data_IF_156346666657
#
_entry.id   IF_156346666657
#
_cell.length_a   1.000
_cell.length_b   1.000
_cell.length_c   1.000
_cell.angle_alpha   90.00
_cell.angle_beta   90.00
_cell.angle_gamma   90.00
#
_symmetry.space_group_name_H-M   'P 1'
#
loop_
_entity.id
_entity.type
_entity.pdbx_description
1 polymer ?
#
# COMPACT_ATOMS: atom_id res chain seq x y z
N UNK A 1 -2.06 -10.99 -5.41
CA UNK A 1 -2.92 -9.91 -4.54
C UNK A 1 -4.23 -10.29 -5.06
N UNK A 2 -5.41 -9.90 -4.86
CA UNK A 2 -6.78 -9.90 -5.30
C UNK A 2 -6.87 -8.46 -5.88
N UNK A 3 -7.93 -8.81 -7.01
CA UNK A 3 -8.35 -7.34 -7.50
C UNK A 3 -8.71 -5.81 -7.11
N UNK A 4 -9.24 -6.10 -5.78
CA UNK A 4 -9.54 -4.93 -5.26
C UNK A 4 -8.32 -3.97 -4.59
N UNK A 5 -7.54 -5.50 -4.49
CA UNK A 5 -6.09 -4.79 -3.43
C UNK A 5 -5.56 -3.90 -4.19
N UNK A 6 -5.40 -4.97 -5.50
CA UNK A 6 -4.39 -3.92 -6.74
C UNK A 6 -5.83 -2.56 -6.95
N UNK A 7 -6.45 -2.53 -7.24
CA UNK A 7 -7.12 -1.04 -7.59
C UNK A 7 -6.96 -0.35 -6.29
N UNK A 8 -6.65 -0.72 -4.98
CA UNK A 8 -6.93 -0.05 -3.89
C UNK A 8 -5.45 0.45 -4.02
N UNK A 9 -4.14 -0.05 -4.38
CA UNK A 9 -3.09 0.05 -4.08
C UNK A 9 -2.45 1.23 -5.35
N UNK A 10 -3.20 1.25 -6.79
CA UNK A 10 -3.30 2.07 -8.05
C UNK A 10 -3.95 3.40 -7.51
N UNK A 11 -4.71 3.64 -7.01
CA UNK A 11 -5.47 4.63 -6.37
C UNK A 11 -4.37 5.07 -5.16
N UNK A 12 -4.20 4.71 -4.35
CA UNK A 12 -2.72 5.14 -3.17
C UNK A 12 -1.77 5.78 -4.20
N UNK A 13 -1.02 5.10 -5.87
CA UNK A 13 0.22 5.65 -5.92
C UNK A 13 -0.22 6.89 -6.99
N UNK A 14 -1.44 7.08 -7.31
CA UNK A 14 -2.25 8.28 -8.44
C UNK A 14 -2.59 9.17 -7.09
N UNK A 15 -2.50 8.67 -5.91
CA UNK A 15 -2.96 10.12 -4.76
C UNK A 15 -1.14 10.45 -4.68
N UNK A 16 -0.57 9.88 -3.86
CA UNK A 16 0.65 9.87 -3.67
C UNK A 16 2.04 10.57 -4.52
N UNK A 17 1.38 10.22 -5.65
CA UNK A 17 2.19 10.52 -6.80
C UNK A 17 2.00 12.23 -6.77
N UNK A 18 1.42 12.50 -6.29
CA UNK A 18 0.58 14.26 -5.98
C UNK A 18 1.84 14.99 -5.13
N UNK A 19 2.92 13.95 -4.62
CA UNK A 19 3.48 14.42 -3.18
C UNK A 19 5.00 14.56 -3.86
N UNK A 20 5.36 14.01 -5.25
CA UNK A 20 6.49 13.46 -5.96
C UNK A 20 7.61 14.33 -5.92
N UNK A 21 7.25 16.42 -5.34
CA UNK A 21 8.38 17.21 -5.44
C UNK A 21 9.26 16.87 -4.24
N UNK A 22 9.84 16.60 -4.15
CA UNK A 22 11.16 16.33 -3.41
C UNK A 22 10.76 16.62 -1.53
N UNK A 23 10.85 15.11 -0.87
CA UNK A 23 10.30 15.34 0.21
C UNK A 23 9.32 16.30 1.15
N UNK A 24 8.02 16.31 0.25
CA UNK A 24 6.62 16.55 0.62
C UNK A 24 6.18 15.58 1.69
N UNK A 25 5.64 15.94 3.06
CA UNK A 25 4.93 15.62 4.18
C UNK A 25 3.01 15.36 2.67
N UNK A 26 3.10 14.36 3.39
CA UNK A 26 1.70 13.80 2.95
C UNK A 26 0.37 14.47 4.15
N UNK A 27 1.20 13.96 5.27
CA UNK A 27 0.80 13.93 6.46
C UNK A 27 1.25 14.56 7.77
N UNK A 28 1.11 16.13 8.24
CA UNK A 28 1.83 16.96 9.30
C UNK A 28 2.13 16.28 11.29
N UNK A 29 0.88 15.38 10.96
CA UNK A 29 0.96 15.43 12.37
C UNK A 29 1.74 14.17 12.64
N UNK A 30 1.59 13.01 11.61
CA UNK A 30 2.12 11.36 11.97
C UNK A 30 4.04 11.94 10.90
N UNK A 31 4.17 13.20 10.31
CA UNK A 31 5.16 13.16 9.43
C UNK A 31 5.59 12.16 8.52
N UNK A 32 4.75 11.13 7.86
CA UNK A 32 4.28 10.55 6.75
C UNK A 32 4.33 11.39 5.64
N UNK A 33 5.78 10.65 4.99
CA UNK A 33 6.30 11.74 3.41
C UNK A 33 5.88 10.66 2.40
N UNK A 34 6.20 11.23 0.83
CA UNK A 34 6.05 10.58 -0.22
C UNK A 34 7.05 9.46 -0.12
N UNK A 35 8.10 9.74 0.41
CA UNK A 35 9.20 8.81 0.70
C UNK A 35 8.60 6.86 1.37
N UNK A 36 7.68 7.54 2.80
CA UNK A 36 7.25 6.37 3.54
C UNK A 36 6.00 5.51 2.88
N UNK A 37 5.15 6.97 1.92
CA UNK A 37 4.57 5.88 0.99
C UNK A 37 5.00 4.96 -0.48
N UNK A 38 6.13 5.27 -1.09
CA UNK A 38 6.94 4.54 -1.98
C UNK A 38 7.41 3.15 -1.30
N UNK A 39 7.39 3.15 0.32
CA UNK A 39 8.11 1.92 0.67
C UNK A 39 6.94 0.72 1.30
N UNK A 40 5.46 1.64 1.23
CA UNK A 40 4.21 1.06 1.80
C UNK A 40 4.05 0.32 0.70
N UNK A 41 4.41 0.94 -0.84
CA UNK A 41 3.79 0.46 -1.78
C UNK A 41 4.65 -0.99 -2.18
N UNK A 42 6.03 -0.48 -2.22
CA UNK A 42 7.07 -2.12 -2.63
C UNK A 42 6.35 -2.56 -1.87
N UNK A 43 6.19 -2.76 -0.07
CA UNK A 43 5.44 -3.52 0.78
C UNK A 43 4.68 -4.61 0.39
N UNK A 44 3.84 -3.75 0.36
CA UNK A 44 2.44 -4.69 -0.59
C UNK A 44 2.95 -5.72 -1.90
N UNK A 45 3.43 -4.61 -2.64
CA UNK A 45 3.95 -5.31 -4.09
C UNK A 45 5.21 -6.36 -3.90
N UNK A 46 5.33 -6.52 -2.72
CA UNK A 46 6.50 -7.78 -2.13
C UNK A 46 5.33 -8.74 -1.23
N UNK A 47 4.44 -8.83 -0.75
CA UNK A 47 3.76 -9.29 -0.33
C UNK A 47 3.43 -10.62 -0.56
N UNK A 48 3.50 -11.69 0.47
CA UNK A 48 3.27 -13.02 -0.22
C UNK A 48 1.49 -13.41 0.05
N UNK A 49 0.70 -12.98 -1.18
CA UNK A 49 -0.73 -12.88 -1.12
C UNK A 49 -1.32 -14.14 -1.07
N UNK A 50 -0.61 -15.44 -0.96
CA UNK A 50 -0.92 -16.68 -0.93
C UNK A 50 -1.54 -17.13 0.83
N UNK A 51 -1.45 -16.17 1.65
CA UNK A 51 -1.79 -16.62 3.10
C UNK A 51 -3.16 -15.96 3.49
N UNK A 52 -4.15 -16.58 2.74
CA UNK A 52 -5.23 -16.77 3.37
C UNK A 52 -5.98 -17.89 2.77
N UNK A 53 -4.96 -18.79 3.78
CA UNK A 53 -5.46 -20.35 3.79
C UNK A 53 -6.99 -20.62 4.28
N UNK A 54 -7.75 -20.99 3.29
CA UNK A 54 -9.18 -20.79 3.69
C UNK A 54 -9.43 -22.02 5.31
N UNK A 55 -9.73 -21.42 6.19
CA UNK A 55 -10.29 -22.11 7.21
C UNK A 55 -11.62 -22.33 7.24
N UNK A 56 -10.79 -23.95 6.24
CA UNK A 56 -12.36 -24.99 5.97
C UNK A 56 -12.35 -25.40 7.63
N UNK A 57 -13.72 -25.28 7.96
CA UNK A 57 -14.05 -26.26 9.24
C UNK A 57 -13.75 -27.52 9.15
N UNK A 58 -12.57 -27.69 10.42
CA UNK A 58 -12.72 -28.94 10.54
C UNK A 58 -14.04 -29.61 11.15
N UNK A 59 -14.59 -30.80 10.53
CA UNK A 59 -15.53 -31.63 10.62
C UNK A 59 -15.29 -33.08 10.65
#
# INVERSE_FOLDING_TARGET
>A
MTEDVRAALERFQQFTGRFSTDNWIIDQESGFTFGDAMILVGEVERAPFDSIEDESPID
#
